data_IF_317837578213
#
_entry.id   IF_317837578213
#
_cell.length_a   1.000
_cell.length_b   1.000
_cell.length_c   1.000
_cell.angle_alpha   90.00
_cell.angle_beta   90.00
_cell.angle_gamma   90.00
#
_symmetry.space_group_name_H-M   'P 1'
#
loop_
_entity.id
_entity.type
_entity.pdbx_description
1 polymer ?
#
# COMPACT_ATOMS: atom_id res chain seq x y z
N UNK A 1 -25.11 19.30 -9.71
CA UNK A 1 -23.62 19.00 -10.35
C UNK A 1 -23.31 17.93 -10.10
N UNK A 2 -23.28 16.44 -10.98
CA UNK A 2 -22.23 15.10 -10.75
C UNK A 2 -21.02 15.30 -11.01
N UNK A 3 -19.99 15.40 -9.59
CA UNK A 3 -18.64 15.69 -9.68
C UNK A 3 -18.13 14.22 -10.63
N UNK A 4 -16.86 15.45 -11.57
CA UNK A 4 -16.50 14.14 -12.47
C UNK A 4 -14.58 14.41 -12.45
N UNK A 5 -13.69 13.37 -12.72
CA UNK A 5 -12.63 13.46 -13.04
C UNK A 5 -11.76 14.78 -13.52
N UNK A 6 -12.57 15.26 -14.66
CA UNK A 6 -12.41 16.57 -15.43
C UNK A 6 -12.77 17.81 -14.40
N UNK A 7 -12.89 17.77 -13.53
CA UNK A 7 -13.52 18.75 -12.07
C UNK A 7 -12.62 19.22 -11.85
N UNK A 8 -11.61 17.64 -11.46
CA UNK A 8 -10.93 18.20 -10.29
C UNK A 8 -9.67 18.35 -10.91
N UNK A 9 -8.78 19.70 -11.18
CA UNK A 9 -8.15 19.96 -12.12
C UNK A 9 -6.65 20.75 -11.14
N UNK A 10 -6.97 20.86 -9.64
CA UNK A 10 -5.53 21.46 -8.71
C UNK A 10 -5.78 20.40 -7.83
N UNK A 11 -4.72 19.99 -7.22
CA UNK A 11 -4.63 19.25 -6.12
C UNK A 11 -4.96 19.97 -4.70
N UNK A 12 -6.09 19.56 -3.58
CA UNK A 12 -6.35 20.13 -2.32
C UNK A 12 -5.19 18.77 -1.77
N UNK A 13 -4.31 18.44 -2.00
CA UNK A 13 -3.27 17.75 -0.41
C UNK A 13 -2.65 18.65 0.01
N UNK A 14 -3.03 18.02 1.04
CA UNK A 14 -1.90 18.84 2.24
C UNK A 14 -0.77 18.32 3.18
N UNK A 15 0.47 17.70 3.26
CA UNK A 15 1.52 17.10 3.62
C UNK A 15 0.79 17.30 5.12
N UNK A 16 0.37 15.74 6.40
CA UNK A 16 -0.50 15.67 7.58
C UNK A 16 -1.01 15.88 8.14
N UNK A 17 -1.81 16.68 7.01
CA UNK A 17 -3.90 16.65 7.22
C UNK A 17 -4.40 15.91 7.19
N UNK A 18 -5.49 15.04 7.96
CA UNK A 18 -6.17 14.35 8.18
C UNK A 18 -7.05 14.47 6.86
N UNK A 19 -7.80 13.42 6.30
CA UNK A 19 -8.64 13.35 5.21
C UNK A 19 -9.35 12.53 5.78
N UNK A 20 -11.00 12.64 4.52
CA UNK A 20 -11.64 10.89 4.91
C UNK A 20 -10.98 9.77 5.39
N UNK A 21 -10.42 9.59 3.46
CA UNK A 21 -10.13 8.34 3.62
C UNK A 21 -9.28 8.18 4.96
N UNK A 22 -8.77 8.64 5.53
CA UNK A 22 -7.77 8.07 6.12
C UNK A 22 -8.33 7.38 7.41
N UNK A 23 -9.87 7.37 7.86
CA UNK A 23 -10.47 6.44 9.05
C UNK A 23 -10.73 4.76 7.71
N UNK A 24 -10.40 4.90 6.20
CA UNK A 24 -10.39 3.20 5.86
C UNK A 24 -9.21 2.92 6.14
N UNK A 25 -7.72 3.61 5.98
CA UNK A 25 -6.61 3.14 6.37
C UNK A 25 -6.62 2.77 7.09
N UNK A 26 -7.01 4.04 8.85
CA UNK A 26 -6.88 3.09 10.16
C UNK A 26 -7.47 2.01 10.57
N UNK A 27 -8.83 1.60 9.60
CA UNK A 27 -9.65 0.68 10.05
C UNK A 27 -8.96 -0.61 9.50
N UNK A 28 -8.30 -0.42 8.35
CA UNK A 28 -7.13 -1.86 7.78
C UNK A 28 -6.02 -1.70 8.84
N UNK A 29 -5.68 -0.73 9.30
CA UNK A 29 -4.51 -1.30 10.49
C UNK A 29 -4.69 -1.95 11.21
N UNK A 30 -5.87 -1.61 11.78
CA UNK A 30 -6.83 -2.39 13.54
C UNK A 30 -7.15 -3.96 13.06
N UNK A 31 -7.85 -4.31 11.45
CA UNK A 31 -7.96 -5.26 11.68
C UNK A 31 -6.73 -6.24 10.64
N UNK A 32 -5.19 -5.88 10.83
CA UNK A 32 -4.07 -6.31 10.49
C UNK A 32 -4.11 -6.49 8.70
N UNK A 33 -5.18 -5.54 8.18
CA UNK A 33 -5.45 -5.83 6.65
C UNK A 33 -3.87 -5.71 5.70
N UNK A 34 -3.96 -6.50 4.67
CA UNK A 34 -2.35 -6.25 4.20
C UNK A 34 -3.09 -5.17 2.59
N UNK A 35 -3.85 -5.25 1.92
CA UNK A 35 -4.30 -4.57 0.87
C UNK A 35 -6.04 -4.08 0.99
N UNK A 36 -6.18 -3.08 0.87
CA UNK A 36 -7.54 -1.91 0.54
C UNK A 36 -7.69 -1.89 -0.61
N UNK A 37 -8.88 -2.41 -0.88
CA UNK A 37 -9.54 -2.35 -2.66
C UNK A 37 -10.66 -1.12 -2.09
N UNK A 38 -10.20 -0.45 -3.37
CA UNK A 38 -11.82 0.38 -3.25
C UNK A 38 -12.07 0.70 -4.66
N UNK A 39 -13.47 0.28 -5.25
CA UNK A 39 -13.93 0.70 -6.88
C UNK A 39 -15.34 1.14 -6.44
N UNK A 40 -15.31 1.51 -7.98
CA UNK A 40 -17.00 1.91 -8.04
C UNK A 40 -18.39 1.32 -7.78
N UNK A 41 -18.93 1.53 -7.42
CA UNK A 41 -20.50 0.39 -7.07
C UNK A 41 -20.14 -0.62 -6.14
N UNK A 42 -18.93 -1.01 -5.45
CA UNK A 42 -18.30 -1.76 -4.64
C UNK A 42 -18.12 -0.92 -3.22
N UNK A 43 -18.30 -1.75 -2.24
CA UNK A 43 -18.20 -1.63 -1.08
C UNK A 43 -16.97 -1.61 -0.77
N UNK A 44 -16.05 -0.82 0.10
CA UNK A 44 -14.52 -1.18 0.20
C UNK A 44 -14.35 -2.41 0.75
N UNK A 45 -12.87 -2.87 0.01
CA UNK A 45 -12.83 -4.50 0.35
C UNK A 45 -11.04 -4.32 1.20
N UNK A 46 -11.57 -5.67 2.15
CA UNK A 46 -9.98 -5.35 3.03
C UNK A 46 -9.71 -6.84 2.40
N UNK A 47 -8.16 -6.82 2.16
CA UNK A 47 -7.87 -8.47 2.50
C UNK A 47 -6.82 -8.74 3.76
N UNK A 48 -7.75 -9.42 4.04
CA UNK A 48 -7.04 -9.78 6.04
C UNK A 48 -6.57 -11.63 5.76
N UNK A 49 -5.86 -11.65 6.08
CA UNK A 49 -4.50 -12.88 6.11
C UNK A 49 -5.50 -13.89 4.94
N UNK A 50 -4.91 -13.10 3.77
CA UNK A 50 -5.11 -14.08 2.63
C UNK A 50 -6.38 -13.28 1.75
N UNK A 51 -7.92 -13.82 2.64
CA UNK A 51 -8.64 -13.61 2.09
C UNK A 51 -9.58 -12.24 2.12
N UNK A 52 -10.41 -12.01 1.28
CA UNK A 52 -10.90 -10.83 0.85
C UNK A 52 -12.23 -10.44 1.31
N UNK A 53 -12.43 -9.30 1.52
CA UNK A 53 -13.82 -9.21 3.01
C UNK A 53 -14.84 -7.80 2.43
N UNK A 54 -15.34 -7.87 2.18
CA UNK A 54 -16.44 -6.38 2.38
C UNK A 54 -16.34 -6.29 3.54
N UNK A 55 -16.58 -4.37 3.82
CA UNK A 55 -16.96 -4.04 4.70
C UNK A 55 -18.87 -3.71 4.41
N UNK A 56 -19.14 -3.62 5.63
CA UNK A 56 -20.53 -3.30 5.66
C UNK A 56 -20.70 -1.80 5.81
N UNK A 57 -20.89 -1.31 4.18
CA UNK A 57 -20.50 0.05 4.26
C UNK A 57 -22.01 0.23 2.59
N UNK A 58 -22.27 1.52 2.28
CA UNK A 58 -22.54 1.31 0.97
C UNK A 58 -21.89 1.29 -0.27
N UNK A 59 -22.49 0.97 -1.19
CA UNK A 59 -20.86 0.65 -2.50
C UNK A 59 -20.52 2.40 -2.92
N UNK A 60 -19.66 2.33 -3.25
CA UNK A 60 -19.07 3.67 -3.59
C UNK A 60 -19.25 4.65 -4.99
N UNK A 61 -19.70 5.47 -4.89
CA UNK A 61 -20.47 6.06 -6.07
C UNK A 61 -18.84 6.76 -6.63
N UNK A 62 -19.05 6.86 -8.30
CA UNK A 62 -17.55 7.72 -8.63
C UNK A 62 -17.84 8.94 -8.21
N UNK A 63 -18.63 10.12 -7.50
CA UNK A 63 -18.02 10.92 -6.62
C UNK A 63 -17.74 10.61 -5.68
N UNK A 64 -18.15 9.90 -4.79
CA UNK A 64 -17.57 9.45 -3.53
C UNK A 64 -16.04 8.90 -3.63
N UNK A 65 -15.86 8.31 -4.75
CA UNK A 65 -14.14 7.60 -4.85
C UNK A 65 -13.41 8.44 -5.18
N UNK A 66 -13.93 9.69 -5.60
CA UNK A 66 -12.92 11.12 -6.21
C UNK A 66 -13.04 12.30 -5.15
N UNK A 67 -13.49 12.20 -4.67
CA UNK A 67 -13.69 13.20 -3.04
C UNK A 67 -13.21 12.26 -1.94
N UNK A 68 -12.62 10.88 -1.83
CA UNK A 68 -11.95 10.06 -0.70
C UNK A 68 -10.85 9.92 -1.41
N UNK A 69 -10.37 9.85 -2.79
CA UNK A 69 -8.87 9.34 -3.57
C UNK A 69 -7.88 10.63 -3.74
N UNK A 70 -8.84 11.52 -4.75
CA UNK A 70 -7.61 12.97 -4.91
C UNK A 70 -7.51 13.49 -3.90
N UNK A 71 -7.71 13.96 -2.59
CA UNK A 71 -6.88 14.48 -2.03
C UNK A 71 -6.02 13.48 -1.12
N UNK A 72 -5.20 12.70 -1.87
CA UNK A 72 -4.25 11.95 -1.24
C UNK A 72 -3.02 12.28 -2.63
N UNK A 73 -3.63 12.95 -3.40
CA UNK A 73 -2.11 13.47 -4.66
C UNK A 73 -2.04 14.80 -4.66
N UNK A 74 -1.27 14.81 -4.50
CA UNK A 74 -0.01 16.12 -4.81
C UNK A 74 -0.40 16.39 -6.40
N UNK A 75 0.04 17.54 -6.76
CA UNK A 75 -0.58 18.20 -7.85
C UNK A 75 0.66 17.37 -8.89
N UNK A 76 1.55 16.88 -8.92
CA UNK A 76 2.57 15.90 -9.45
C UNK A 76 1.78 14.48 -9.62
N UNK A 77 1.36 13.94 -9.00
CA UNK A 77 0.60 12.55 -8.93
C UNK A 77 -1.06 12.93 -9.27
N UNK A 78 -1.82 14.18 -9.77
CA UNK A 78 -2.70 14.22 -10.11
C UNK A 78 -2.51 14.47 -11.78
N UNK A 79 -1.67 15.33 -11.93
CA UNK A 79 -1.08 15.45 -13.70
C UNK A 79 -0.78 14.46 -13.83
N UNK A 80 -0.24 13.24 -13.52
CA UNK A 80 -0.02 12.06 -13.97
C UNK A 80 -1.39 10.95 -14.34
N UNK A 81 -1.99 10.85 -13.28
CA UNK A 81 -3.42 10.14 -13.76
C UNK A 81 -4.45 10.74 -14.56
N UNK A 82 -4.52 12.29 -14.54
CA UNK A 82 -5.27 12.94 -15.41
C UNK A 82 -4.36 12.51 -17.29
N UNK A 83 -3.22 12.49 -16.91
CA UNK A 83 -2.52 12.11 -18.70
C UNK A 83 -2.44 10.77 -18.81
N UNK A 84 -2.01 9.81 -18.27
CA UNK A 84 -1.80 8.44 -17.87
C UNK A 84 -3.32 7.23 -17.65
N UNK A 85 -4.02 7.90 -16.97
CA UNK A 85 -5.66 7.19 -16.71
C UNK A 85 -5.14 6.71 -15.04
N UNK A 86 -3.94 6.74 -14.23
CA UNK A 86 -3.70 6.11 -13.36
C UNK A 86 -2.11 6.70 -12.33
N UNK A 87 -1.89 6.60 -10.61
CA UNK A 87 -1.35 7.21 -10.35
C UNK A 87 -0.69 6.14 -9.20
N UNK A 88 1.16 6.03 -9.56
CA UNK A 88 1.17 5.06 -8.28
C UNK A 88 2.04 6.16 -7.21
N UNK A 89 1.80 5.92 -5.96
CA UNK A 89 2.14 6.80 -4.71
C UNK A 89 2.33 6.34 -3.70
N UNK A 90 3.08 6.87 -2.29
CA UNK A 90 2.83 6.51 -0.90
C UNK A 90 1.91 7.36 -0.14
N UNK A 91 1.68 6.82 0.72
CA UNK A 91 1.13 7.59 1.52
C UNK A 91 1.22 6.73 3.26
N UNK A 92 1.57 8.21 3.97
CA UNK A 92 2.07 8.00 5.13
C UNK A 92 0.71 8.45 5.69
N UNK A 93 0.83 7.66 7.19
CA UNK A 93 -0.68 7.83 8.30
C UNK A 93 0.28 7.75 9.72
N UNK A 94 -0.42 8.58 10.70
CA UNK A 94 0.35 8.54 11.71
C UNK A 94 -1.44 7.42 12.47
N UNK A 95 -0.68 6.28 13.28
CA UNK A 95 -1.89 5.86 13.90
C UNK A 95 -1.26 5.38 15.29
N UNK A 96 -1.95 5.93 16.14
CA UNK A 96 -1.55 4.90 17.68
C UNK A 96 -0.01 5.52 17.70
N UNK A 97 0.27 6.79 17.41
CA UNK A 97 1.68 7.76 17.22
C UNK A 97 3.00 7.00 16.73
N UNK A 98 2.51 5.65 15.74
CA UNK A 98 3.38 5.61 15.14
C UNK A 98 2.81 5.23 13.22
N UNK A 99 4.15 5.63 12.89
CA UNK A 99 3.80 6.00 11.22
C UNK A 99 3.27 4.39 10.51
N UNK A 100 2.11 4.78 9.49
CA UNK A 100 2.14 3.88 8.77
C UNK A 100 2.38 3.93 7.35
N UNK A 101 2.99 2.99 6.73
CA UNK A 101 2.70 3.62 5.02
C UNK A 101 2.21 2.43 4.37
N UNK A 102 2.04 3.02 3.31
CA UNK A 102 0.80 2.33 2.59
C UNK A 102 1.22 2.77 0.77
N UNK A 103 1.84 1.91 -0.24
CA UNK A 103 1.90 1.96 -1.22
C UNK A 103 -0.01 2.23 -2.13
N UNK A 104 0.21 3.45 -2.86
CA UNK A 104 -1.16 3.60 -3.49
C UNK A 104 -0.76 3.43 -4.60
N UNK A 105 -1.86 2.32 -5.23
CA UNK A 105 -2.12 2.60 -6.87
C UNK A 105 -3.60 3.39 -7.27
N UNK A 106 -3.67 4.17 -7.72
CA UNK A 106 -5.12 4.86 -8.15
C UNK A 106 -5.41 4.47 -9.76
N UNK A 107 -6.09 3.86 -10.07
CA UNK A 107 -6.08 3.36 -11.60
C UNK A 107 -7.40 3.92 -12.30
N UNK A 108 -7.76 4.50 -13.55
CA UNK A 108 -9.50 3.94 -14.32
C UNK A 108 -9.60 2.86 -14.75
N UNK A 109 -10.55 2.02 -14.92
CA UNK A 109 -10.60 1.03 -15.99
C UNK A 109 -12.38 1.53 -16.10
N UNK A 110 -12.67 0.95 -17.39
CA UNK A 110 -13.84 1.70 -18.09
C UNK A 110 -14.75 2.69 -17.42
N UNK A 111 -13.72 3.65 -17.66
CA UNK A 111 -13.97 5.19 -17.22
C UNK A 111 -14.79 5.18 -15.28
N UNK A 112 -14.33 4.53 -14.74
CA UNK A 112 -14.62 4.29 -13.17
C UNK A 112 -13.03 4.13 -12.49
N UNK A 113 -12.92 4.82 -11.50
CA UNK A 113 -11.62 4.98 -10.43
C UNK A 113 -12.13 3.63 -9.97
N UNK A 114 -10.60 2.98 -10.13
CA UNK A 114 -10.72 1.78 -8.56
C UNK A 114 -8.81 2.53 -7.63
N UNK A 115 -8.71 1.40 -6.90
CA UNK A 115 -7.62 2.41 -6.28
C UNK A 115 -7.33 0.75 -5.12
N UNK A 116 -6.10 0.40 -4.90
CA UNK A 116 -5.30 -0.30 -4.24
C UNK A 116 -3.90 -0.08 -3.53
N UNK A 117 -4.19 -0.25 -2.26
CA UNK A 117 -3.48 0.10 -1.71
C UNK A 117 -2.74 -1.08 -0.50
N UNK A 118 -1.83 -0.83 -0.81
CA UNK A 118 -0.48 -2.11 0.23
C UNK A 118 0.29 -1.53 1.12
N UNK A 119 0.11 -2.25 2.31
CA UNK A 119 0.76 -1.85 3.60
C UNK A 119 2.27 -2.37 3.50
N UNK A 120 2.94 -1.13 3.60
CA UNK A 120 3.94 -1.36 4.04
C UNK A 120 4.46 -2.20 5.02
N UNK A 121 5.01 -3.00 5.20
CA UNK A 121 5.69 -4.00 6.46
C UNK A 121 6.90 -2.88 7.39
N UNK A 122 6.20 -2.40 8.44
CA UNK A 122 7.58 -1.49 9.38
C UNK A 122 8.82 -2.44 9.75
N UNK A 123 8.76 -3.80 10.32
CA UNK A 123 9.77 -4.64 10.72
C UNK A 123 10.09 -5.33 10.05
N UNK A 124 11.52 -5.72 9.83
CA UNK A 124 12.17 -6.97 9.10
C UNK A 124 12.49 -7.97 10.49
N UNK A 125 11.61 -9.21 9.96
CA UNK A 125 11.92 -10.25 11.09
C UNK A 125 13.48 -10.68 10.93
N UNK A 126 13.82 -10.69 12.52
CA UNK A 126 15.10 -11.74 12.30
C UNK A 126 14.84 -12.97 11.93
N UNK A 127 16.33 -13.24 11.44
CA UNK A 127 16.56 -14.99 10.81
C UNK A 127 15.61 -15.98 11.97
N UNK A 128 15.90 -15.37 12.97
CA UNK A 128 15.85 -16.50 13.90
C UNK A 128 13.88 -16.76 13.53
N UNK A 129 13.22 -15.67 13.71
CA UNK A 129 11.56 -15.64 13.10
C UNK A 129 11.59 -16.03 11.72
N UNK A 130 12.38 -15.81 11.07
CA UNK A 130 12.13 -16.65 10.09
C UNK A 130 11.90 -18.28 9.71
N UNK A 131 12.68 -19.00 10.21
CA UNK A 131 12.83 -20.33 10.31
C UNK A 131 13.64 -21.13 9.27
N UNK A 132 14.88 -19.97 8.88
CA UNK A 132 15.87 -20.01 7.65
C UNK A 132 16.39 -21.38 8.21
N UNK A 133 16.89 -21.98 6.88
CA UNK A 133 18.03 -22.95 7.29
C UNK A 133 19.65 -22.18 7.47
N UNK A 134 20.44 -22.58 9.20
CA UNK A 134 21.45 -22.44 9.15
C UNK A 134 22.35 -21.35 8.37
N UNK A 135 22.79 -22.19 7.14
CA UNK A 135 23.27 -22.05 5.92
C UNK A 135 23.08 -20.95 5.51
N UNK A 136 21.91 -19.87 5.73
CA UNK A 136 21.80 -18.49 5.30
C UNK A 136 22.76 -17.30 6.23
N UNK A 137 23.22 -17.62 7.18
CA UNK A 137 23.40 -16.96 8.19
C UNK A 137 25.08 -16.77 7.82
N UNK A 138 25.29 -17.96 7.46
CA UNK A 138 27.45 -18.11 6.56
C UNK A 138 27.19 -17.93 5.87
N UNK A 139 26.03 -17.70 4.69
CA UNK A 139 26.16 -17.21 3.46
C UNK A 139 26.17 -15.03 3.72
N UNK A 140 26.14 -14.92 4.79
CA UNK A 140 26.30 -13.47 5.51
C UNK A 140 27.59 -12.69 5.19
N UNK A 141 28.50 -14.02 5.47
CA UNK A 141 29.57 -13.67 5.86
C UNK A 141 31.04 -13.53 4.80
N UNK A 142 30.29 -13.89 3.48
CA UNK A 142 31.27 -14.02 2.10
C UNK A 142 31.10 -12.46 1.78
N UNK A 143 32.40 -12.00 1.39
CA UNK A 143 32.91 -10.08 0.93
C UNK A 143 32.52 -10.27 -0.44
N UNK A 144 32.57 -11.52 -1.08
CA UNK A 144 32.71 -11.96 -2.68
C UNK A 144 31.68 -12.80 -2.99
N UNK A 145 30.78 -12.98 -4.36
CA UNK A 145 29.69 -14.05 -4.75
C UNK A 145 28.20 -12.93 -4.91
N UNK A 146 27.53 -14.15 -5.15
CA UNK A 146 26.28 -13.70 -5.68
C UNK A 146 24.90 -15.09 -4.68
N UNK A 147 24.57 -14.61 -4.41
CA UNK A 147 23.48 -15.30 -3.59
C UNK A 147 21.84 -15.00 -4.18
N UNK A 148 21.45 -16.37 -4.82
CA UNK A 148 19.90 -16.01 -6.02
C UNK A 148 19.05 -16.29 -4.79
N UNK A 149 17.79 -15.81 -4.57
CA UNK A 149 16.75 -16.26 -3.84
C UNK A 149 15.78 -16.09 -4.89
N UNK A 150 15.60 -17.15 -5.46
CA UNK A 150 14.15 -17.84 -6.58
C UNK A 150 12.77 -18.53 -5.55
N UNK A 151 11.99 -18.35 -6.22
CA UNK A 151 10.67 -18.80 -5.74
C UNK A 151 9.44 -18.05 -6.45
N UNK A 152 8.34 -18.23 -6.15
CA UNK A 152 7.00 -17.81 -6.73
C UNK A 152 6.71 -16.50 -5.58
N UNK A 153 6.18 -15.57 -6.49
CA UNK A 153 5.12 -14.66 -5.65
C UNK A 153 4.94 -14.85 -4.10
N UNK A 154 4.74 -14.08 -3.48
CA UNK A 154 4.82 -13.98 -1.69
C UNK A 154 5.32 -15.47 -0.79
N UNK A 155 6.74 -15.96 -1.47
CA UNK A 155 7.06 -17.10 -1.15
C UNK A 155 8.61 -16.44 0.06
N UNK A 156 8.32 -15.64 0.47
CA UNK A 156 9.41 -15.04 1.43
C UNK A 156 10.63 -14.54 0.88
N UNK A 157 10.87 -14.05 -0.46
CA UNK A 157 12.54 -13.71 -0.85
C UNK A 157 12.57 -12.26 -0.65
N UNK A 158 11.88 -11.52 -0.88
CA UNK A 158 11.98 -10.14 -0.46
C UNK A 158 12.36 -10.07 1.28
N UNK A 159 11.77 -10.54 2.22
CA UNK A 159 11.60 -10.64 3.50
C UNK A 159 12.76 -11.22 4.01
N UNK A 160 12.87 -12.58 3.61
CA UNK A 160 14.65 -13.07 3.75
C UNK A 160 16.02 -12.46 3.12
N UNK A 161 15.88 -11.58 2.17
CA UNK A 161 16.73 -10.61 1.60
C UNK A 161 16.85 -9.55 2.15
N UNK A 162 15.59 -8.85 3.19
CA UNK A 162 15.51 -7.69 3.93
C UNK A 162 16.44 -7.98 5.64
N UNK A 163 16.04 -9.61 5.89
CA UNK A 163 16.28 -10.31 7.20
C UNK A 163 18.24 -9.96 6.90
N UNK A 164 18.15 -10.99 5.95
CA UNK A 164 19.98 -10.38 5.31
C UNK A 164 20.77 -9.17 5.57
N UNK A 165 20.04 -8.38 4.57
CA UNK A 165 20.84 -7.33 5.08
C UNK A 165 20.86 -6.44 6.11
N UNK A 166 19.61 -6.63 7.14
CA UNK A 166 19.69 -6.16 8.22
C UNK A 166 20.94 -6.60 9.40
N UNK A 167 20.78 -8.57 8.97
CA UNK A 167 22.28 -9.11 9.86
C UNK A 167 23.44 -8.84 9.46
N UNK A 168 23.26 -8.80 8.23
CA UNK A 168 24.67 -7.61 7.77
C UNK A 168 25.18 -6.40 7.83
N UNK A 169 24.27 -5.51 8.13
CA UNK A 169 24.36 -3.87 8.87
C UNK A 169 24.24 -3.99 10.46
N UNK A 170 24.61 -5.29 11.14
CA UNK A 170 24.16 -5.66 12.93
C UNK A 170 25.83 -6.43 12.75
N UNK A 171 26.17 -6.59 12.08
CA UNK A 171 27.54 -7.77 12.25
C UNK A 171 28.76 -7.36 11.61
#
# INVERSE_FOLDING_TARGET
>A
MTLTVADWKESTYVPGKEIEIDKIFRAAIERGCSDIHLQVDQPAIFRIRGSLQHLPMEPLSQEKMIKLTFPMMDQRNLDIFHHDGGADFSKTLIHNGEPWRFRVNLFTQLSKIGMVARKIERSIPPFEKLFLPPVMESLCKYDQGMVLLAGVTGSGKTTTMASRLTWINQN
#
